data_IF_645539167324
#
_entry.id   IF_645539167324
#
_cell.length_a   1.000
_cell.length_b   1.000
_cell.length_c   1.000
_cell.angle_alpha   90.00
_cell.angle_beta   90.00
_cell.angle_gamma   90.00
#
_symmetry.space_group_name_H-M   'P 1'
#
loop_
_entity.id
_entity.type
_entity.pdbx_description
1 polymer ?
#
# COMPACT_ATOMS: atom_id res chain seq x y z
N UNK A 1 11.58 74.46 -13.72
CA UNK A 1 10.52 74.04 -14.33
C UNK A 1 11.40 73.04 -15.72
N UNK A 2 10.90 71.95 -15.77
CA UNK A 2 9.51 71.25 -15.84
C UNK A 2 9.62 70.10 -15.02
N UNK A 3 8.38 69.67 -14.67
CA UNK A 3 7.92 68.92 -13.73
C UNK A 3 7.95 67.54 -14.68
N UNK A 4 8.83 66.34 -14.42
CA UNK A 4 8.04 65.24 -14.63
C UNK A 4 7.52 64.52 -13.67
N UNK A 5 5.82 65.00 -13.83
CA UNK A 5 4.82 64.09 -13.30
C UNK A 5 5.39 62.42 -13.36
N UNK A 6 5.37 61.74 -12.12
CA UNK A 6 5.33 60.76 -12.14
C UNK A 6 3.62 60.65 -12.24
N UNK A 7 2.95 60.05 -13.30
CA UNK A 7 1.86 59.86 -13.39
C UNK A 7 1.65 58.78 -12.35
N UNK A 8 1.26 58.41 -11.27
CA UNK A 8 0.61 57.54 -10.79
C UNK A 8 -0.88 56.76 -12.18
N UNK A 9 0.08 56.18 -12.65
CA UNK A 9 -1.03 54.69 -13.34
C UNK A 9 -1.35 53.53 -12.16
N UNK A 10 -2.23 54.36 -10.92
CA UNK A 10 -3.34 53.93 -10.51
C UNK A 10 -4.22 53.38 -11.50
N UNK A 11 -4.20 52.44 -12.62
CA UNK A 11 -4.88 52.02 -13.39
C UNK A 11 -5.14 50.49 -12.50
N UNK A 12 -6.35 50.90 -11.19
CA UNK A 12 -7.30 50.14 -10.72
C UNK A 12 -7.18 48.83 -11.76
N UNK A 13 -6.73 47.52 -11.46
CA UNK A 13 -7.08 46.10 -11.84
C UNK A 13 -9.10 46.37 -11.77
N UNK A 14 -9.26 46.17 -13.23
CA UNK A 14 -10.86 46.07 -13.49
C UNK A 14 -11.89 44.71 -12.83
N UNK A 15 -12.04 44.41 -11.67
CA UNK A 15 -13.12 43.31 -11.25
C UNK A 15 -14.01 42.86 -12.42
N UNK A 16 -13.33 41.58 -12.72
CA UNK A 16 -14.19 40.72 -13.95
C UNK A 16 -14.86 40.06 -13.15
N UNK A 17 -14.91 39.58 -12.08
CA UNK A 17 -15.53 38.38 -11.39
C UNK A 17 -15.27 38.28 -9.92
N UNK A 18 -16.45 37.88 -9.51
CA UNK A 18 -16.30 37.91 -8.07
C UNK A 18 -16.79 36.24 -7.52
N UNK A 19 -16.02 35.84 -6.76
CA UNK A 19 -16.66 34.04 -6.65
C UNK A 19 -16.68 34.21 -5.05
N UNK A 20 -17.39 33.20 -4.32
CA UNK A 20 -17.82 32.73 -3.21
C UNK A 20 -16.64 31.59 -2.95
N UNK A 21 -16.00 31.11 -1.92
CA UNK A 21 -15.67 30.28 -1.43
C UNK A 21 -15.88 29.79 -0.38
N UNK A 22 -16.48 28.49 -0.49
CA UNK A 22 -16.76 27.89 1.03
C UNK A 22 -15.94 26.55 1.02
N UNK A 23 -15.83 26.86 2.44
CA UNK A 23 -14.86 25.63 3.05
C UNK A 23 -16.37 24.49 3.78
N UNK A 24 -15.95 23.14 3.14
CA UNK A 24 -16.68 22.41 3.83
C UNK A 24 -15.45 21.01 4.39
N UNK A 25 -15.78 20.77 5.68
CA UNK A 25 -15.43 19.57 6.23
C UNK A 25 -15.72 18.32 6.96
N UNK A 26 -16.95 18.43 6.31
CA UNK A 26 -17.95 17.27 6.43
C UNK A 26 -17.40 15.51 5.70
N UNK A 27 -16.16 15.72 5.09
CA UNK A 27 -14.83 14.48 4.58
C UNK A 27 -14.22 14.63 4.83
N UNK A 28 -13.56 15.50 5.62
CA UNK A 28 -12.05 15.75 6.24
C UNK A 28 -11.26 14.60 6.62
N UNK A 29 -11.91 13.79 7.28
CA UNK A 29 -11.36 12.86 7.99
C UNK A 29 -11.09 11.33 7.03
N UNK A 30 -11.80 11.06 5.83
CA UNK A 30 -12.78 10.53 5.04
C UNK A 30 -12.06 10.78 3.21
N UNK A 31 -12.04 12.01 2.80
CA UNK A 31 -11.31 12.37 1.89
C UNK A 31 -9.92 11.70 1.53
N UNK A 32 -9.46 10.94 0.21
CA UNK A 32 -8.12 10.60 0.19
C UNK A 32 -8.22 10.73 -1.52
N UNK A 33 -6.80 11.66 -1.71
CA UNK A 33 -6.79 11.70 -3.53
C UNK A 33 -5.85 10.43 -3.94
N UNK A 34 -6.01 9.90 -4.77
CA UNK A 34 -5.41 7.98 -5.08
C UNK A 34 -4.33 9.10 -6.23
N UNK A 35 -3.54 8.54 -6.48
CA UNK A 35 -2.13 9.03 -7.37
C UNK A 35 -1.98 7.31 -7.94
N UNK A 36 -1.89 7.16 -9.42
CA UNK A 36 -1.64 6.02 -10.10
C UNK A 36 0.16 6.63 -10.85
N UNK A 37 1.06 6.75 -10.47
CA UNK A 37 2.28 7.25 -11.09
C UNK A 37 2.80 6.35 -11.74
N UNK A 38 2.80 5.02 -12.70
CA UNK A 38 2.54 4.47 -13.75
C UNK A 38 1.62 4.34 -14.36
N UNK A 39 0.12 4.48 -14.48
CA UNK A 39 -0.77 4.85 -14.94
C UNK A 39 -0.79 5.77 -15.96
N UNK A 40 -0.33 6.34 -17.39
CA UNK A 40 -0.64 7.37 -18.28
C UNK A 40 -2.24 7.89 -18.31
N UNK A 41 -2.38 9.19 -18.14
CA UNK A 41 -3.57 9.67 -18.46
C UNK A 41 -4.73 9.37 -19.39
N UNK A 42 -4.56 8.87 -20.48
CA UNK A 42 -4.40 8.82 -22.05
C UNK A 42 -5.23 7.23 -21.61
N UNK A 43 -4.57 6.28 -20.95
CA UNK A 43 -5.22 5.07 -20.57
C UNK A 43 -5.79 4.68 -18.86
N UNK A 44 -6.47 5.50 -18.88
CA UNK A 44 -7.73 5.22 -17.13
C UNK A 44 -7.76 4.06 -16.66
N UNK A 45 -8.33 3.71 -15.67
CA UNK A 45 -8.95 2.18 -15.15
C UNK A 45 -10.52 2.35 -15.57
N UNK A 46 -10.67 1.85 -16.03
CA UNK A 46 -12.14 1.30 -16.52
C UNK A 46 -13.11 1.35 -15.21
N UNK A 47 -14.49 1.45 -15.35
CA UNK A 47 -15.55 1.36 -14.38
C UNK A 47 -15.21 -0.03 -13.45
N UNK A 48 -14.91 -0.86 -13.99
CA UNK A 48 -15.21 -2.19 -13.57
C UNK A 48 -13.42 -3.11 -13.42
N UNK A 49 -12.46 -2.04 -13.94
CA UNK A 49 -11.48 -2.58 -13.42
C UNK A 49 -11.02 -2.90 -12.01
N UNK A 50 -11.86 -2.63 -10.88
CA UNK A 50 -11.28 -3.02 -9.38
C UNK A 50 -12.51 -4.20 -9.27
N UNK A 51 -12.16 -5.05 -8.36
CA UNK A 51 -13.01 -6.27 -7.87
C UNK A 51 -13.39 -5.65 -6.12
N UNK A 52 -12.46 -5.19 -5.74
CA UNK A 52 -12.51 -5.04 -3.91
C UNK A 52 -11.21 -3.63 -3.78
N UNK A 53 -11.86 -3.19 -2.41
CA UNK A 53 -10.80 -2.44 -1.76
C UNK A 53 -10.84 -3.03 -0.16
N UNK A 54 -9.27 -2.63 0.14
CA UNK A 54 -9.55 -2.71 1.81
C UNK A 54 -8.58 -1.45 2.60
N UNK A 55 -8.22 -1.23 3.49
CA UNK A 55 -7.98 -0.01 4.24
C UNK A 55 -7.22 -0.61 5.63
N UNK A 56 -6.37 -0.09 5.85
CA UNK A 56 -5.28 -0.16 7.47
C UNK A 56 -5.63 1.24 7.62
N UNK A 57 -6.82 2.15 8.71
CA UNK A 57 -7.19 3.60 8.93
C UNK A 57 -6.10 4.02 9.77
N UNK A 58 -5.13 3.46 10.45
CA UNK A 58 -4.38 4.13 11.30
C UNK A 58 -3.30 3.89 10.64
N UNK A 59 -2.71 3.41 10.08
CA UNK A 59 -1.76 3.58 8.81
C UNK A 59 -1.68 4.36 7.71
N UNK A 60 -2.88 4.19 7.48
CA UNK A 60 -3.54 4.89 6.30
C UNK A 60 -2.80 3.82 4.77
N UNK A 61 -3.08 2.48 4.77
CA UNK A 61 -2.63 1.44 3.84
C UNK A 61 -3.87 1.53 2.90
N UNK A 62 -3.69 1.24 1.85
CA UNK A 62 -4.89 1.00 0.89
C UNK A 62 -4.44 0.16 -0.04
N UNK A 63 -5.27 -0.83 -0.30
CA UNK A 63 -5.13 -1.66 -1.49
C UNK A 63 -6.26 -2.11 -1.74
N UNK A 64 -6.24 -1.85 -3.78
CA UNK A 64 -7.44 -2.20 -4.14
C UNK A 64 -7.01 -3.81 -5.50
N UNK A 65 -7.81 -4.19 -5.72
CA UNK A 65 -7.41 -5.57 -6.79
C UNK A 65 -8.08 -5.00 -7.78
N UNK A 66 -7.24 -5.00 -8.65
CA UNK A 66 -7.26 -4.35 -10.17
C UNK A 66 -7.47 -5.45 -11.05
N UNK A 67 -8.43 -5.91 -11.75
CA UNK A 67 -8.97 -7.12 -12.31
C UNK A 67 -8.08 -7.01 -13.95
N UNK A 68 -7.38 -8.17 -14.32
CA UNK A 68 -6.92 -8.77 -15.50
C UNK A 68 -7.86 -9.42 -16.48
N UNK A 69 -8.14 -9.10 -17.47
CA UNK A 69 -8.70 -9.60 -18.55
C UNK A 69 -8.05 -11.17 -19.20
N UNK A 70 -8.18 -12.07 -18.42
CA UNK A 70 -7.63 -13.33 -19.24
C UNK A 70 -8.11 -13.65 -20.52
N UNK A 71 -9.06 -13.55 -21.08
CA UNK A 71 -9.55 -13.77 -22.22
C UNK A 71 -8.96 -12.27 -23.51
N UNK A 72 -8.15 -11.80 -22.94
CA UNK A 72 -7.69 -10.39 -24.14
C UNK A 72 -6.36 -11.50 -24.84
N UNK A 73 -6.06 -10.75 -25.90
CA UNK A 73 -4.82 -11.69 -26.76
C UNK A 73 -3.76 -11.33 -26.07
N UNK A 74 -3.90 -10.03 -25.77
CA UNK A 74 -2.36 -9.96 -24.65
C UNK A 74 -2.27 -10.50 -23.23
N UNK A 75 -2.85 -11.41 -22.86
CA UNK A 75 -2.62 -12.68 -21.72
C UNK A 75 -2.43 -13.62 -22.08
N UNK A 76 -0.90 -13.76 -21.69
CA UNK A 76 -0.02 -15.06 -22.16
C UNK A 76 -1.11 -16.39 -20.84
N UNK A 77 -1.70 -17.54 -21.45
CA UNK A 77 -2.51 -17.75 -20.20
C UNK A 77 -1.92 -19.35 -19.73
N UNK A 78 -0.78 -19.31 -20.37
CA UNK A 78 0.08 -20.52 -19.90
C UNK A 78 1.00 -20.01 -18.65
N UNK A 79 1.55 -18.97 -18.86
CA UNK A 79 2.35 -18.44 -17.74
C UNK A 79 1.22 -17.86 -16.64
N UNK A 80 -0.09 -17.37 -17.06
CA UNK A 80 -1.02 -16.82 -15.81
C UNK A 80 -1.24 -18.58 -15.24
N UNK A 81 -1.61 -19.62 -15.70
CA UNK A 81 -2.07 -20.14 -15.04
C UNK A 81 -0.62 -20.85 -13.86
N UNK A 82 0.56 -20.79 -14.27
CA UNK A 82 1.57 -21.20 -13.88
C UNK A 82 1.49 -20.42 -12.66
N UNK A 83 1.29 -18.69 -12.50
CA UNK A 83 1.55 -17.94 -11.30
C UNK A 83 0.23 -18.30 -10.47
N UNK A 84 -0.96 -18.53 -11.06
CA UNK A 84 -1.94 -19.26 -10.00
C UNK A 84 -1.75 -20.38 -9.22
N UNK A 85 -1.51 -21.37 -9.81
CA UNK A 85 -1.09 -22.46 -9.10
C UNK A 85 -0.18 -22.07 -8.50
N UNK A 86 1.30 -21.58 -8.81
CA UNK A 86 2.07 -21.69 -7.80
C UNK A 86 1.72 -20.83 -6.29
N UNK A 87 0.77 -19.40 -6.11
CA UNK A 87 0.63 -18.66 -5.04
C UNK A 87 -0.42 -20.01 -4.46
N UNK A 88 -1.70 -20.56 -4.72
CA UNK A 88 -2.38 -21.70 -4.18
C UNK A 88 -0.90 -22.49 -3.72
N UNK A 89 -0.52 -23.01 -3.97
CA UNK A 89 0.10 -23.96 -3.76
C UNK A 89 1.35 -23.83 -2.43
N UNK A 90 1.53 -22.33 -2.34
CA UNK A 90 2.22 -22.05 -1.01
C UNK A 90 1.34 -21.42 -0.15
N UNK A 91 0.08 -21.13 -0.19
CA UNK A 91 -1.08 -21.11 0.63
C UNK A 91 -1.52 -22.20 0.99
N UNK A 92 -1.62 -23.30 0.35
CA UNK A 92 -2.27 -24.18 1.17
C UNK A 92 -1.13 -25.29 1.96
N UNK A 93 0.40 -25.16 2.10
CA UNK A 93 0.99 -25.39 2.69
C UNK A 93 1.17 -24.67 4.54
N UNK A 94 0.35 -23.87 4.24
CA UNK A 94 -0.10 -23.14 5.57
C UNK A 94 -1.36 -23.23 6.55
N UNK A 95 -2.60 -23.87 5.93
CA UNK A 95 -3.87 -23.42 6.60
C UNK A 95 -4.44 -24.90 6.13
N UNK A 96 -4.69 -25.68 7.37
CA UNK A 96 -5.78 -27.32 7.37
C UNK A 96 -7.10 -26.32 7.08
N UNK A 97 -7.75 -25.58 7.18
CA UNK A 97 -8.80 -25.33 7.81
C UNK A 97 -9.86 -24.48 6.15
N UNK A 98 -10.77 -25.75 6.12
CA UNK A 98 -12.03 -25.60 5.44
C UNK A 98 -12.74 -24.43 4.43
N UNK A 99 -12.13 -23.11 5.22
CA UNK A 99 -12.69 -22.06 4.55
C UNK A 99 -11.51 -21.08 3.52
N UNK A 100 -11.26 -21.55 2.82
CA UNK A 100 -9.93 -21.01 1.90
C UNK A 100 -10.45 -20.40 1.03
N UNK A 101 -10.45 -18.76 1.21
CA UNK A 101 -10.54 -17.72 0.29
C UNK A 101 -8.97 -17.50 -0.83
N UNK A 102 -9.48 -18.09 -2.35
CA UNK A 102 -8.67 -18.49 -2.93
C UNK A 102 -7.74 -17.24 -3.38
N UNK A 103 -6.23 -16.76 -3.49
CA UNK A 103 -5.43 -15.43 -3.51
C UNK A 103 -6.42 -14.93 -5.04
N UNK A 104 -6.46 -15.99 -6.21
CA UNK A 104 -6.98 -15.67 -7.58
C UNK A 104 -7.86 -16.01 -7.34
N UNK A 105 -9.54 -15.26 -8.42
CA UNK A 105 -10.29 -15.58 -8.36
C UNK A 105 -10.88 -17.06 -9.69
N UNK A 106 -9.90 -16.89 -10.31
CA UNK A 106 -9.72 -18.29 -11.35
C UNK A 106 -8.40 -19.10 -10.97
N UNK A 107 -8.55 -20.04 -12.21
CA UNK A 107 -7.42 -20.93 -12.34
C UNK A 107 -6.08 -20.27 -13.06
N UNK A 108 -6.12 -18.71 -12.96
CA UNK A 108 -5.49 -17.84 -13.95
C UNK A 108 -5.01 -16.73 -13.13
N UNK A 109 -4.11 -16.15 -13.23
CA UNK A 109 -3.31 -14.83 -12.55
C UNK A 109 -4.49 -13.44 -13.07
N UNK A 110 -6.17 -12.88 -12.42
CA UNK A 110 -7.36 -12.82 -12.88
C UNK A 110 -7.34 -11.29 -12.51
N UNK A 111 -6.08 -11.49 -11.55
CA UNK A 111 -6.15 -9.65 -10.65
C UNK A 111 -4.33 -9.75 -10.63
N UNK A 112 -4.48 -7.97 -10.03
CA UNK A 112 -3.18 -7.27 -9.69
C UNK A 112 -3.69 -6.37 -8.48
N UNK A 113 -2.78 -6.29 -7.52
CA UNK A 113 -3.40 -5.94 -6.50
C UNK A 113 -2.53 -4.56 -6.33
N UNK A 114 -2.67 -3.28 -6.16
CA UNK A 114 -2.11 -2.20 -5.80
C UNK A 114 -2.49 -1.91 -4.89
N UNK A 115 -1.09 -0.98 -4.25
CA UNK A 115 -1.12 -1.22 -2.60
C UNK A 115 -0.31 0.57 -2.63
N UNK A 116 -0.60 0.95 -1.38
CA UNK A 116 -0.12 2.21 -1.14
C UNK A 116 1.41 1.90 -0.28
N UNK A 117 2.62 2.64 -0.49
CA UNK A 117 3.78 1.98 0.13
C UNK A 117 4.02 3.25 1.56
N UNK A 118 3.63 4.50 1.15
CA UNK A 118 4.14 5.51 1.93
C UNK A 118 2.97 5.89 3.24
N UNK A 119 3.10 6.16 4.41
CA UNK A 119 2.87 7.15 5.19
C UNK A 119 2.88 8.09 4.96
N UNK A 120 2.24 9.10 4.19
CA UNK A 120 1.83 10.60 4.63
C UNK A 120 1.71 10.84 5.70
N UNK A 121 3.17 12.13 5.76
CA UNK A 121 3.07 12.37 7.50
C UNK A 121 1.87 12.94 8.22
N UNK A 122 1.34 13.32 8.85
CA UNK A 122 -0.04 13.64 9.50
C UNK A 122 0.28 14.80 9.16
N UNK A 123 1.19 15.91 8.46
CA UNK A 123 1.34 17.51 8.48
C UNK A 123 0.81 17.57 7.25
N UNK A 124 1.06 16.97 6.21
CA UNK A 124 0.57 16.98 4.91
C UNK A 124 -1.57 17.15 5.13
N UNK A 125 -2.39 17.06 6.17
CA UNK A 125 -3.81 16.91 6.43
C UNK A 125 -4.30 18.06 6.26
N UNK A 126 -3.70 19.04 6.62
CA UNK A 126 -3.83 20.27 6.37
C UNK A 126 -3.38 21.20 5.09
N UNK A 127 -2.68 21.29 4.41
CA UNK A 127 -2.02 21.53 3.25
C UNK A 127 -3.01 21.50 2.11
N UNK A 128 -3.58 20.65 1.80
CA UNK A 128 -4.64 20.40 0.36
C UNK A 128 -5.90 19.90 0.62
N UNK A 129 -7.11 20.84 -0.34
CA UNK A 129 -7.93 20.50 -0.83
C UNK A 129 -8.09 20.25 -1.55
N UNK A 130 -9.34 19.75 -1.93
CA UNK A 130 -9.59 19.26 -3.55
C UNK A 130 -11.15 20.38 -3.29
N UNK A 131 -11.35 21.27 -4.92
CA UNK A 131 -11.63 22.24 -4.91
C UNK A 131 -12.90 21.65 -6.23
N UNK A 132 -14.08 21.72 -5.43
CA UNK A 132 -15.32 21.79 -6.78
C UNK A 132 -15.75 23.45 -7.16
N UNK A 133 -15.88 23.45 -8.62
CA UNK A 133 -16.64 24.99 -8.85
C UNK A 133 -17.45 24.76 -9.34
N UNK A 134 -18.52 25.17 -8.81
CA UNK A 134 -20.31 25.28 -9.27
C UNK A 134 -20.85 26.59 -9.11
N UNK A 135 -21.86 26.68 -10.17
CA UNK A 135 -22.74 28.01 -10.06
C UNK A 135 -22.04 29.46 -9.44
N UNK A 136 -21.13 29.33 -9.51
CA UNK A 136 -19.61 30.90 -9.80
C UNK A 136 -19.48 30.65 -8.08
N UNK A 137 -19.95 29.69 -7.06
CA UNK A 137 -18.91 29.45 -5.80
C UNK A 137 -17.84 28.42 -6.09
N UNK A 138 -16.75 28.67 -5.60
CA UNK A 138 -15.91 27.36 -4.94
C UNK A 138 -16.15 26.45 -3.79
N UNK A 139 -16.37 25.62 -3.70
CA UNK A 139 -16.13 24.55 -2.76
C UNK A 139 -15.17 24.15 -2.60
N UNK A 140 -14.38 24.04 -1.18
CA UNK A 140 -13.15 23.82 -0.32
C UNK A 140 -13.12 22.53 0.42
N UNK A 141 -12.75 21.11 0.11
CA UNK A 141 -12.79 19.95 0.87
C UNK A 141 -11.62 19.73 0.97
N UNK A 142 -10.88 19.45 2.40
CA UNK A 142 -9.77 19.46 3.01
C UNK A 142 -9.25 17.91 2.82
N UNK A 143 -8.48 17.41 2.08
CA UNK A 143 -8.08 16.17 2.12
C UNK A 143 -6.90 15.34 3.15
N UNK A 144 -7.64 14.46 3.44
CA UNK A 144 -6.50 13.99 4.77
C UNK A 144 -5.66 12.86 4.49
N UNK A 145 -5.35 12.72 2.85
CA UNK A 145 -4.48 11.97 2.64
C UNK A 145 -4.52 11.91 1.02
N UNK A 146 -2.89 12.58 0.23
CA UNK A 146 -2.67 12.07 -1.16
C UNK A 146 -1.90 10.74 -1.09
N UNK A 147 -2.26 9.75 -1.78
CA UNK A 147 -1.37 8.72 -1.85
C UNK A 147 -1.21 7.86 -3.04
N UNK A 148 -0.33 7.40 -3.36
CA UNK A 148 0.28 6.70 -4.25
C UNK A 148 0.18 5.04 -4.23
N UNK A 149 -0.70 4.92 -5.16
CA UNK A 149 -1.11 3.21 -5.48
C UNK A 149 0.45 2.81 -6.15
N UNK A 150 0.66 1.66 -5.65
CA UNK A 150 1.87 0.70 -6.76
C UNK A 150 1.26 -0.49 -6.52
N UNK A 151 1.84 -1.44 -8.00
CA UNK A 151 1.77 -2.67 -8.24
C UNK A 151 2.25 -3.72 -7.31
N UNK A 152 1.77 -4.16 -6.49
CA UNK A 152 2.53 -5.16 -5.58
C UNK A 152 2.53 -6.45 -6.10
N UNK A 153 3.98 -7.45 -5.79
CA UNK A 153 4.08 -8.70 -6.38
C UNK A 153 4.26 -9.71 -5.17
N UNK A 154 3.30 -9.67 -4.46
CA UNK A 154 3.57 -10.54 -3.46
C UNK A 154 3.51 -11.86 -3.63
N UNK A 155 2.28 -12.44 -4.35
CA UNK A 155 2.71 -13.79 -5.02
C UNK A 155 4.13 -14.06 -5.49
N UNK A 156 4.65 -13.47 -6.30
CA UNK A 156 6.08 -14.01 -6.69
C UNK A 156 6.70 -14.58 -5.49
N UNK A 157 6.93 -14.19 -3.55
CA UNK A 157 7.31 -14.09 -2.70
C UNK A 157 7.17 -15.81 -2.68
N UNK A 158 5.63 -16.23 -2.77
CA UNK A 158 5.60 -17.46 -3.10
C UNK A 158 5.76 -18.50 -3.61
N UNK A 159 6.04 -17.90 -5.06
CA UNK A 159 7.00 -18.71 -5.84
C UNK A 159 8.97 -18.80 -6.00
N UNK A 160 9.29 -17.31 -4.99
CA UNK A 160 10.57 -18.17 -4.67
C UNK A 160 11.15 -19.08 -3.37
N UNK A 161 10.01 -19.34 -2.98
CA UNK A 161 10.14 -20.24 -1.48
C UNK A 161 10.33 -21.65 -2.08
N UNK A 162 8.97 -21.70 -3.37
CA UNK A 162 8.60 -23.11 -3.66
C UNK A 162 9.91 -23.95 -4.87
N UNK A 163 10.64 -22.51 -4.79
CA UNK A 163 11.68 -23.35 -5.90
C UNK A 163 11.90 -23.52 -7.09
N UNK A 164 9.85 -23.36 -7.19
CA UNK A 164 9.81 -24.09 -9.05
C UNK A 164 9.77 -22.91 -10.02
N UNK A 165 9.94 -22.24 -9.58
CA UNK A 165 9.82 -20.57 -10.57
C UNK A 165 11.55 -20.27 -11.65
N UNK A 166 12.57 -21.11 -11.24
CA UNK A 166 13.94 -20.74 -11.94
C UNK A 166 14.08 -21.64 -12.51
N UNK A 167 14.27 -22.54 -13.97
CA UNK A 167 14.75 -22.56 -15.32
C UNK A 167 16.26 -22.33 -15.02
N UNK A 168 16.88 -21.18 -14.54
CA UNK A 168 18.11 -20.78 -13.62
C UNK A 168 18.66 -21.52 -12.97
N UNK A 169 17.97 -21.85 -12.03
CA UNK A 169 17.85 -22.19 -10.52
C UNK A 169 19.35 -23.75 -10.65
N UNK A 170 19.92 -24.21 -12.01
CA UNK A 170 20.95 -25.06 -11.94
C UNK A 170 22.09 -24.50 -12.42
N UNK A 171 22.66 -23.97 -11.63
CA UNK A 171 23.87 -22.73 -11.44
C UNK A 171 23.42 -21.92 -11.31
N UNK A 172 23.66 -20.75 -9.70
CA UNK A 172 25.02 -20.25 -9.53
C UNK A 172 24.70 -20.42 -8.18
N UNK A 173 25.75 -21.25 -7.20
CA UNK A 173 25.61 -20.53 -5.97
C UNK A 173 26.44 -19.30 -5.92
N UNK A 174 25.77 -18.09 -5.53
CA UNK A 174 26.44 -16.92 -5.26
C UNK A 174 25.83 -16.66 -3.51
N UNK A 175 27.08 -16.89 -3.25
CA UNK A 175 28.54 -16.42 -1.82
C UNK A 175 27.36 -15.77 -0.35
N UNK A 176 26.98 -16.51 0.44
CA UNK A 176 26.46 -16.31 1.71
C UNK A 176 28.20 -15.91 2.49
N UNK A 177 28.41 -14.74 2.44
CA UNK A 177 29.80 -14.29 3.09
C UNK A 177 29.44 -12.94 3.71
N UNK A 178 29.28 -11.90 4.28
CA UNK A 178 29.25 -11.74 5.39
C UNK A 178 28.03 -11.43 6.55
N UNK A 179 28.40 -11.15 7.59
CA UNK A 179 29.28 -11.17 8.52
C UNK A 179 28.98 -11.45 10.24
N UNK A 180 29.27 -12.23 10.84
CA UNK A 180 29.76 -12.25 12.22
C UNK A 180 31.09 -12.92 12.87
N UNK A 181 31.87 -11.72 13.05
CA UNK A 181 33.01 -12.25 13.84
C UNK A 181 33.06 -13.14 14.75
N UNK A 182 34.52 -13.99 14.47
CA UNK A 182 34.82 -14.72 15.35
C UNK A 182 34.42 -14.87 17.42
N UNK A 183 34.86 -15.93 17.49
CA UNK A 183 35.77 -15.87 19.21
C UNK A 183 35.86 -17.41 19.23
N UNK A 184 36.83 -17.69 18.88
CA UNK A 184 37.58 -19.47 18.73
C UNK A 184 36.90 -19.81 20.23
N UNK A 185 37.11 -21.00 20.62
CA UNK A 185 38.08 -21.99 21.64
C UNK A 185 37.33 -23.32 20.85
N UNK A 186 38.71 -23.87 20.36
CA UNK A 186 38.61 -26.07 20.31
C UNK A 186 38.56 -26.37 21.20
N UNK A 187 38.21 -27.53 21.43
CA UNK A 187 38.89 -28.95 21.60
C UNK A 187 37.92 -30.39 21.29
N UNK A 188 38.59 -31.33 20.20
CA UNK A 188 38.69 -32.37 20.47
C UNK A 188 37.43 -33.00 21.26
N UNK A 189 37.21 -34.32 20.20
CA UNK A 189 37.10 -35.80 20.59
C UNK A 189 36.44 -36.57 21.22
N UNK A 190 34.92 -37.24 20.99
CA UNK A 190 34.41 -38.09 21.47
C UNK A 190 33.99 -38.76 22.47
N UNK A 191 32.49 -39.30 23.08
CA UNK A 191 32.40 -40.81 23.34
C UNK A 191 30.52 -39.92 23.01
N UNK A 192 30.30 -41.57 22.43
CA UNK A 192 28.32 -41.40 22.55
C UNK A 192 28.19 -42.47 24.17
N UNK A 193 27.38 -42.13 25.24
CA UNK A 193 26.63 -42.37 26.08
C UNK A 193 25.88 -41.47 27.17
N UNK A 194 24.57 -41.89 27.85
CA UNK A 194 23.26 -41.86 27.63
C UNK A 194 22.31 -40.81 28.18
N UNK A 195 20.94 -41.14 28.17
CA UNK A 195 19.85 -40.98 28.85
C UNK A 195 19.83 -39.47 29.62
N UNK A 196 20.27 -38.48 29.60
CA UNK A 196 19.69 -37.82 31.12
C UNK A 196 18.37 -37.08 31.05
N UNK A 197 18.15 -37.24 32.08
CA UNK A 197 17.02 -36.23 32.88
C UNK A 197 16.85 -35.16 32.23
N UNK A 198 15.68 -34.24 31.77
CA UNK A 198 15.18 -33.03 30.93
C UNK A 198 15.23 -32.06 32.12
N UNK A 199 16.25 -31.75 32.20
CA UNK A 199 16.48 -30.04 33.51
C UNK A 199 15.44 -29.33 32.48
N UNK A 200 14.33 -28.77 32.72
CA UNK A 200 13.47 -27.90 32.46
C UNK A 200 14.53 -26.00 33.19
N UNK A 201 15.55 -25.48 32.10
CA UNK A 201 16.12 -24.57 32.57
C UNK A 201 15.29 -22.99 32.55
N UNK A 202 14.37 -22.82 33.54
CA UNK A 202 13.97 -20.84 33.63
C UNK A 202 15.15 -20.38 32.97
N UNK A 203 14.95 -19.91 31.51
CA UNK A 203 15.65 -18.09 31.28
C UNK A 203 14.50 -17.32 31.59
N UNK A 204 15.44 -16.85 32.83
CA UNK A 204 14.59 -15.55 32.94
C UNK A 204 14.83 -14.37 31.99
N UNK A 205 13.71 -13.88 31.60
CA UNK A 205 13.96 -12.47 30.60
C UNK A 205 14.40 -11.42 31.35
N UNK A 206 15.70 -10.86 30.91
CA UNK A 206 16.63 -9.81 31.10
C UNK A 206 15.43 -8.59 30.88
N UNK A 207 15.00 -7.95 31.79
CA UNK A 207 14.53 -6.08 32.10
C UNK A 207 15.04 -5.48 30.34
N UNK A 208 14.80 -5.34 29.48
CA UNK A 208 15.52 -4.36 28.63
C UNK A 208 16.08 -2.96 28.66
N UNK A 209 16.63 -2.78 28.41
CA UNK A 209 17.50 -1.30 28.58
C UNK A 209 16.75 -0.51 28.07
N UNK A 210 16.55 0.85 28.64
CA UNK A 210 16.10 2.47 27.99
C UNK A 210 16.38 2.69 26.77
N UNK A 211 17.68 2.15 26.35
CA UNK A 211 18.67 2.54 25.24
C UNK A 211 17.97 1.82 24.18
N UNK A 212 17.55 0.00 24.31
CA UNK A 212 17.49 -1.10 23.50
C UNK A 212 16.19 -0.60 23.04
N UNK A 213 15.32 -0.14 23.92
CA UNK A 213 13.96 -0.14 24.07
C UNK A 213 13.89 0.82 22.71
N UNK A 214 14.39 1.85 23.07
CA UNK A 214 14.24 2.96 22.39
C UNK A 214 14.98 2.87 20.68
N UNK A 215 16.17 2.06 20.79
CA UNK A 215 16.46 1.54 19.58
C UNK A 215 15.38 1.04 18.59
N UNK A 216 14.84 0.01 19.53
CA UNK A 216 13.95 -1.12 18.73
C UNK A 216 12.41 -0.60 18.33
N UNK A 217 12.25 0.95 19.51
CA UNK A 217 10.64 1.65 18.91
C UNK A 217 10.52 2.07 17.74
N UNK A 218 12.28 2.50 17.09
CA UNK A 218 12.47 3.30 15.92
C UNK A 218 12.88 2.50 14.81
N UNK A 219 13.39 1.11 15.29
CA UNK A 219 13.48 -0.03 14.10
C UNK A 219 12.53 -0.19 13.12
N UNK A 220 12.57 -0.49 11.64
CA UNK A 220 12.01 -1.00 10.70
C UNK A 220 11.43 -2.14 10.65
N UNK A 221 11.37 -2.98 12.26
CA UNK A 221 10.92 -4.16 11.96
C UNK A 221 9.26 -4.21 13.08
N UNK A 222 9.75 -3.32 13.88
CA UNK A 222 8.67 -2.80 14.87
C UNK A 222 7.53 -1.64 14.11
N UNK A 223 7.74 -1.02 13.68
CA UNK A 223 6.98 -0.24 12.38
C UNK A 223 6.35 -1.21 11.16
N UNK A 224 6.99 -2.49 10.82
CA UNK A 224 6.50 -3.46 10.08
C UNK A 224 5.37 -4.10 10.60
N UNK A 225 5.38 -4.75 12.34
CA UNK A 225 4.88 -5.60 12.62
C UNK A 225 3.34 -4.32 13.26
N UNK A 226 3.88 -3.43 13.76
CA UNK A 226 2.89 -2.43 14.19
C UNK A 226 1.51 -2.12 13.06
N UNK A 227 2.17 -2.15 11.90
CA UNK A 227 1.48 -2.03 10.47
C UNK A 227 0.50 -3.12 9.68
N UNK A 228 1.23 -4.88 10.50
CA UNK A 228 1.12 -5.97 10.22
C UNK A 228 -0.17 -6.03 11.24
N UNK A 229 0.07 -5.85 12.43
CA UNK A 229 -0.99 -5.70 13.64
C UNK A 229 -2.45 -5.22 13.03
N UNK A 230 -2.05 -4.03 12.85
CA UNK A 230 -3.75 -3.46 12.06
C UNK A 230 -4.41 -4.43 10.72
N UNK A 231 -5.32 -4.82 11.47
CA UNK A 231 -6.45 -5.53 10.93
C UNK A 231 -7.30 -4.87 9.77
N UNK A 232 -6.96 -5.37 8.34
CA UNK A 232 -7.82 -4.68 7.48
C UNK A 232 -9.25 -4.67 7.43
N UNK A 233 -9.74 -3.62 6.75
CA UNK A 233 -11.30 -3.31 6.68
C UNK A 233 -11.59 -3.57 5.26
N UNK A 234 -12.23 -4.23 4.86
CA UNK A 234 -13.08 -3.89 3.73
C UNK A 234 -14.10 -3.23 2.70
N UNK A 235 -13.38 -2.75 1.92
CA UNK A 235 -14.67 -1.33 1.47
C UNK A 235 -15.02 -1.78 -0.11
N UNK A 236 -16.51 -1.08 -0.10
CA UNK A 236 -17.04 -1.25 -1.59
C UNK A 236 -16.21 -0.46 -2.09
N UNK A 237 -15.67 -0.93 -3.77
CA UNK A 237 -15.82 -0.14 -4.31
C UNK A 237 -17.28 0.53 -5.73
N UNK A 238 -17.20 1.79 -5.23
CA UNK A 238 -17.94 2.33 -6.39
C UNK A 238 -17.53 3.23 -7.26
N UNK A 239 -16.81 2.92 -8.06
CA UNK A 239 -15.81 3.30 -9.21
C UNK A 239 -16.92 4.08 -10.38
N UNK A 240 -18.17 3.66 -11.07
CA UNK A 240 -18.98 4.16 -11.50
C UNK A 240 -19.15 5.54 -11.00
N UNK A 241 -18.63 6.55 -12.06
CA UNK A 241 -18.90 7.52 -12.35
C UNK A 241 -20.32 8.13 -12.42
N UNK A 242 -21.10 7.22 -12.93
CA UNK A 242 -23.11 7.49 -13.68
C UNK A 242 -23.31 6.82 -11.98
N UNK A 243 -22.81 6.13 -11.38
CA UNK A 243 -23.79 5.63 -9.77
C UNK A 243 -24.60 6.49 -9.11
N UNK A 244 -25.66 6.30 -8.79
CA UNK A 244 -26.48 7.05 -8.13
C UNK A 244 -25.40 7.38 -6.66
N UNK A 245 -25.10 6.31 -6.23
CA UNK A 245 -24.26 6.24 -4.68
C UNK A 245 -22.72 7.34 -4.92
N UNK A 246 -22.32 7.23 -6.36
CA UNK A 246 -21.08 8.19 -6.20
C UNK A 246 -21.32 9.34 -6.28
N UNK A 247 -22.89 9.97 -7.59
CA UNK A 247 -23.22 11.18 -7.43
C UNK A 247 -23.61 11.68 -5.93
N UNK A 248 -24.26 11.04 -5.37
CA UNK A 248 -24.90 10.95 -3.52
C UNK A 248 -23.86 11.68 -2.96
N UNK A 249 -22.63 11.21 -3.14
CA UNK A 249 -21.21 11.28 -1.83
C UNK A 249 -20.87 12.93 -2.77
N UNK A 250 -21.14 12.81 -4.30
CA UNK A 250 -20.37 13.83 -4.82
C UNK A 250 -21.59 15.17 -4.37
N UNK A 251 -22.36 15.37 -4.07
CA UNK A 251 -22.96 16.38 -3.20
C UNK A 251 -22.71 16.39 -1.98
N UNK A 252 -22.27 15.26 -1.10
CA UNK A 252 -21.59 15.91 0.14
C UNK A 252 -20.34 16.75 0.11
N UNK A 253 -20.08 16.44 -1.20
CA UNK A 253 -18.55 17.96 -1.19
C UNK A 253 -19.02 19.43 -1.24
N UNK A 254 -20.12 19.53 -1.79
CA UNK A 254 -21.02 20.84 -1.69
C UNK A 254 -21.93 21.15 -0.19
N UNK A 255 -22.26 20.31 0.39
CA UNK A 255 -23.73 20.23 1.71
C UNK A 255 -22.38 20.40 2.86
#
# INVERSE_FOLDING_TARGET
MPTENGSSNDDDDELISETDVYLNRTLAEQLYVFQFPIRPHYRPYEDNSFSGARIKKKYQMFEMDSLINVNQANYFKSRGRQFAAFTESSNNKENTNNNKQRYFHSDYMDKQILSTNNMTSDDTNCRYCVGLFENNCLYLCPVKAILQLRPQYTYLDSTATTGVGDPRSKGYNLDERTASDGEHSENSEDEEKPTTTSLITMKFAKKESDYHKKKRLQSYDYYRQLRDDERWEDLVCLMNQRSTDSNRLRKSLIS
#
